data_IF_420337476852
#
_entry.id   IF_420337476852
#
_cell.length_a   1.000
_cell.length_b   1.000
_cell.length_c   1.000
_cell.angle_alpha   90.00
_cell.angle_beta   90.00
_cell.angle_gamma   90.00
#
_symmetry.space_group_name_H-M   'P 1'
#
loop_
_entity.id
_entity.type
_entity.pdbx_description
1 polymer ?
#
# COMPACT_ATOMS: atom_id res chain seq x y z
N UNK A 1 -32.28 44.86 7.03
CA UNK A 1 -32.00 43.30 6.77
C UNK A 1 -30.91 43.38 5.79
N UNK A 2 -29.97 42.68 6.56
CA UNK A 2 -28.73 42.31 5.38
C UNK A 2 -29.28 40.76 4.85
N UNK A 3 -29.12 40.45 3.82
CA UNK A 3 -29.42 39.01 3.53
C UNK A 3 -28.54 37.95 3.83
N UNK A 4 -29.51 36.97 4.71
CA UNK A 4 -28.64 35.55 4.60
C UNK A 4 -27.94 34.60 4.02
N UNK A 5 -28.47 35.32 2.62
CA UNK A 5 -27.63 34.14 1.24
C UNK A 5 -26.56 33.89 1.32
N UNK A 6 -25.74 34.51 1.60
CA UNK A 6 -24.14 34.86 1.47
C UNK A 6 -23.18 33.77 2.58
N UNK A 7 -24.16 33.54 3.61
CA UNK A 7 -23.22 32.77 5.12
C UNK A 7 -23.48 31.03 3.92
N UNK A 8 -24.88 30.52 3.68
CA UNK A 8 -24.15 29.15 3.33
C UNK A 8 -23.76 28.99 1.93
N UNK A 9 -23.11 29.95 0.79
CA UNK A 9 -22.44 29.39 -0.11
C UNK A 9 -20.99 29.09 0.55
N UNK A 10 -20.46 30.11 1.32
CA UNK A 10 -19.23 29.95 2.20
C UNK A 10 -19.19 28.79 2.51
N UNK A 11 -20.01 28.54 3.97
CA UNK A 11 -20.21 26.58 4.35
C UNK A 11 -20.41 25.89 3.49
N UNK A 12 -21.33 25.19 2.33
CA UNK A 12 -20.45 24.60 1.43
C UNK A 12 -19.69 24.33 0.23
N UNK A 13 -19.12 25.46 0.20
CA UNK A 13 -17.50 25.52 -0.53
C UNK A 13 -16.59 25.08 0.37
N UNK A 14 -16.87 25.40 1.97
CA UNK A 14 -15.61 24.94 3.20
C UNK A 14 -15.82 23.57 2.96
N UNK A 15 -16.86 23.42 3.01
CA UNK A 15 -17.30 21.56 3.23
C UNK A 15 -16.87 20.66 2.29
N UNK A 16 -17.37 21.22 0.89
CA UNK A 16 -16.35 20.43 -0.33
C UNK A 16 -15.24 20.65 -0.60
N UNK A 17 -14.97 21.38 0.00
CA UNK A 17 -13.39 21.35 0.00
C UNK A 17 -12.29 20.62 0.89
N UNK A 18 -13.55 20.52 2.27
CA UNK A 18 -12.31 19.53 3.17
C UNK A 18 -12.48 18.08 2.39
N UNK A 19 -13.49 18.07 1.64
CA UNK A 19 -13.50 16.44 1.49
C UNK A 19 -12.87 15.83 0.30
N UNK A 20 -12.59 16.86 -0.52
CA UNK A 20 -11.96 16.53 -1.75
C UNK A 20 -10.52 16.82 -0.62
N UNK A 21 -10.20 17.41 -0.23
CA UNK A 21 -8.69 17.74 0.82
C UNK A 21 -8.19 15.86 1.69
N UNK A 22 -9.53 15.39 1.99
CA UNK A 22 -9.39 13.72 2.76
C UNK A 22 -9.40 13.01 1.75
N UNK A 23 -9.85 12.96 0.39
CA UNK A 23 -10.03 11.86 -0.51
C UNK A 23 -8.42 11.76 -1.34
N UNK A 24 -7.67 12.87 -1.34
CA UNK A 24 -6.03 12.91 -1.57
C UNK A 24 -5.16 12.84 -0.68
N UNK A 25 -4.88 11.54 -0.02
CA UNK A 25 -4.05 11.08 0.80
C UNK A 25 -2.81 10.86 -0.21
N UNK A 26 -1.87 11.10 -0.46
CA UNK A 26 -0.58 10.59 -0.76
C UNK A 26 -0.37 9.18 0.28
N UNK A 27 -0.57 8.16 -0.34
CA UNK A 27 -0.38 6.93 0.25
C UNK A 27 1.43 7.45 0.85
N UNK A 28 2.24 7.79 1.63
CA UNK A 28 2.92 8.15 1.86
C UNK A 28 3.58 6.75 2.28
N UNK A 29 4.43 6.07 2.10
CA UNK A 29 4.72 4.88 2.57
C UNK A 29 4.56 4.69 4.05
N UNK A 30 3.74 4.42 4.54
CA UNK A 30 3.25 4.21 5.96
C UNK A 30 4.24 3.28 6.58
N UNK A 31 4.97 4.60 7.28
CA UNK A 31 6.22 3.45 8.20
C UNK A 31 5.64 2.47 9.66
N UNK A 32 5.77 1.38 9.15
CA UNK A 32 5.04 0.91 10.72
C UNK A 32 5.73 0.60 11.27
N UNK A 33 5.75 1.15 12.60
CA UNK A 33 6.90 1.36 13.64
C UNK A 33 6.70 -0.28 14.18
N UNK A 34 7.82 -0.97 14.08
CA UNK A 34 8.13 -2.09 14.61
C UNK A 34 9.03 -1.94 16.15
N UNK A 35 9.48 -1.40 15.85
CA UNK A 35 10.53 -0.87 17.13
C UNK A 35 12.04 -0.77 16.92
N UNK A 36 12.42 -1.35 15.23
CA UNK A 36 13.87 -1.71 14.49
C UNK A 36 13.50 -0.61 13.13
N UNK A 37 14.48 0.42 12.57
CA UNK A 37 14.18 1.13 11.78
C UNK A 37 14.26 0.45 10.37
N UNK A 38 15.12 -1.09 10.48
CA UNK A 38 15.44 -1.91 9.40
C UNK A 38 14.22 -2.56 9.19
N UNK A 39 13.32 -2.89 9.52
CA UNK A 39 12.08 -3.78 9.55
C UNK A 39 11.54 -3.17 8.89
N UNK A 40 11.15 -1.41 9.63
CA UNK A 40 10.21 -0.87 9.48
C UNK A 40 10.18 0.33 7.62
N UNK A 41 11.43 -0.28 7.48
CA UNK A 41 11.74 0.22 5.84
C UNK A 41 11.65 -0.83 4.94
N UNK A 42 11.97 -1.88 5.09
CA UNK A 42 11.47 -3.00 4.79
C UNK A 42 10.35 -3.54 4.32
N UNK A 43 9.13 -3.54 5.50
CA UNK A 43 7.99 -3.86 5.09
C UNK A 43 7.28 -2.73 4.33
N UNK A 44 8.07 -1.28 4.93
CA UNK A 44 6.95 -0.45 3.78
C UNK A 44 7.49 0.03 2.74
N UNK A 45 9.13 -1.03 1.83
CA UNK A 45 9.23 -0.85 0.69
C UNK A 45 8.68 -2.31 0.00
N UNK A 46 8.12 -3.18 0.82
CA UNK A 46 7.36 -4.48 0.21
C UNK A 46 6.48 -4.05 -0.06
N UNK A 47 5.10 -3.16 1.18
CA UNK A 47 4.29 -2.67 0.66
C UNK A 47 4.02 -1.94 -1.11
N UNK A 48 5.28 -1.14 -1.05
CA UNK A 48 5.03 -0.41 -2.17
C UNK A 48 5.66 -0.68 -3.42
N UNK A 49 6.33 -2.07 -3.45
CA UNK A 49 6.85 -2.78 -4.69
C UNK A 49 5.34 -3.67 -5.41
N UNK A 50 5.01 -4.14 -4.15
CA UNK A 50 3.35 -5.26 -4.46
C UNK A 50 2.39 -4.48 -4.90
N UNK A 51 2.24 -3.00 -4.50
CA UNK A 51 1.40 -2.06 -5.35
C UNK A 51 1.61 -2.14 -6.71
N UNK A 52 2.53 -1.94 -7.31
CA UNK A 52 3.32 -1.84 -8.39
C UNK A 52 2.71 -3.56 -9.40
N UNK A 53 3.13 -4.24 -8.54
CA UNK A 53 2.94 -5.77 -8.91
C UNK A 53 2.15 -6.30 -9.66
N UNK A 54 0.81 -6.06 -8.39
CA UNK A 54 -0.81 -6.14 -8.15
C UNK A 54 -1.62 -6.07 -9.57
N UNK A 55 -0.65 -3.92 -9.48
CA UNK A 55 -1.26 -3.00 -10.09
C UNK A 55 -1.11 -3.34 -11.81
N UNK A 56 0.24 -3.15 -11.91
CA UNK A 56 0.72 -3.46 -13.37
C UNK A 56 0.21 -4.94 -13.90
N UNK A 57 0.20 -6.06 -13.27
CA UNK A 57 -0.29 -7.37 -13.39
C UNK A 57 -1.96 -7.65 -13.70
N UNK A 58 -2.57 -6.53 -13.64
CA UNK A 58 -4.38 -6.44 -13.62
C UNK A 58 -4.59 -7.25 -15.05
N UNK A 59 -4.15 -6.88 -15.68
CA UNK A 59 -4.44 -6.88 -17.45
C UNK A 59 -3.89 -8.91 -18.20
N UNK A 60 -3.24 -8.93 -16.91
CA UNK A 60 -2.65 -10.76 -17.36
C UNK A 60 -2.72 -11.69 -15.99
N UNK A 61 -4.37 -11.97 -16.36
CA UNK A 61 -4.57 -13.20 -15.23
C UNK A 61 -4.06 -13.92 -14.86
N UNK A 62 -3.30 -14.72 -15.53
CA UNK A 62 -2.14 -15.73 -14.93
C UNK A 62 -1.48 -14.94 -13.61
N UNK A 63 -0.31 -14.03 -14.40
CA UNK A 63 0.23 -13.20 -13.83
C UNK A 63 0.34 -12.83 -12.23
N UNK A 64 -1.50 -12.11 -12.41
CA UNK A 64 -1.71 -11.52 -11.27
C UNK A 64 -2.19 -12.52 -10.30
N UNK A 65 -3.22 -13.97 -10.46
CA UNK A 65 -3.03 -14.72 -9.46
C UNK A 65 -2.09 -15.41 -8.78
N UNK A 66 -0.58 -15.40 -9.40
CA UNK A 66 0.06 -15.62 -8.52
C UNK A 66 1.15 -14.93 -8.05
N UNK A 67 0.97 -13.33 -8.28
CA UNK A 67 1.80 -12.74 -7.75
C UNK A 67 0.55 -12.36 -6.45
N UNK A 68 -0.70 -12.18 -6.70
CA UNK A 68 -1.39 -12.17 -5.16
C UNK A 68 -1.30 -13.64 -4.42
N UNK A 69 -1.02 -14.80 -4.52
CA UNK A 69 -0.80 -16.25 -4.13
C UNK A 69 0.68 -16.00 -3.47
N UNK A 70 1.49 -15.33 -3.92
CA UNK A 70 3.26 -15.06 -3.26
C UNK A 70 2.78 -13.89 -2.19
N UNK A 71 2.30 -12.58 -2.78
CA UNK A 71 2.00 -11.40 -1.67
C UNK A 71 1.41 -11.93 -0.18
N UNK A 72 0.21 -12.78 -0.46
CA UNK A 72 -0.70 -13.04 0.64
C UNK A 72 0.06 -14.06 1.35
N UNK A 73 0.72 -15.45 1.01
CA UNK A 73 1.63 -16.13 1.83
C UNK A 73 2.94 -15.21 2.36
N UNK A 74 3.65 -14.00 1.76
CA UNK A 74 4.59 -13.43 2.30
C UNK A 74 4.00 -12.68 3.49
N UNK A 75 3.19 -12.05 3.50
CA UNK A 75 2.16 -11.24 4.77
C UNK A 75 2.05 -12.34 5.51
N UNK A 76 1.31 -13.39 5.33
CA UNK A 76 0.99 -13.79 6.12
C UNK A 76 2.04 -14.30 7.50
N UNK A 77 3.17 -14.66 6.32
CA UNK A 77 4.24 -15.49 7.34
C UNK A 77 5.22 -14.18 7.85
N UNK A 78 4.81 -12.64 7.43
CA UNK A 78 5.99 -11.88 8.43
C UNK A 78 4.79 -11.25 9.17
N UNK A 79 3.68 -11.31 9.06
CA UNK A 79 2.62 -10.95 10.61
C UNK A 79 2.67 -12.27 11.65
N UNK A 80 3.39 -13.33 11.39
CA UNK A 80 3.75 -14.17 12.48
C UNK A 80 4.85 -14.19 12.70
N UNK A 81 5.99 -13.88 12.21
CA UNK A 81 7.73 -13.29 12.26
C UNK A 81 7.10 -11.98 13.10
N UNK A 82 6.76 -11.00 12.92
CA UNK A 82 6.13 -10.06 13.78
C UNK A 82 5.66 -9.89 15.39
N UNK A 83 4.66 -10.82 15.27
CA UNK A 83 3.99 -11.43 16.16
C UNK A 83 5.39 -12.50 17.09
N UNK A 84 6.08 -13.33 16.70
CA UNK A 84 7.20 -13.78 17.79
C UNK A 84 8.28 -13.20 18.30
N UNK A 85 8.37 -11.70 17.48
CA UNK A 85 9.13 -10.60 18.16
C UNK A 85 8.60 -9.59 18.76
N UNK A 86 7.07 -10.27 19.82
CA UNK A 86 6.79 -9.29 20.47
C UNK A 86 6.23 -7.64 20.09
N UNK A 87 6.30 -7.63 18.39
CA UNK A 87 5.91 -6.97 17.99
C UNK A 87 4.54 -6.08 18.13
N UNK A 88 3.63 -4.85 18.82
CA UNK A 88 2.75 -4.71 19.37
C UNK A 88 1.68 -5.10 18.23
N UNK A 89 0.59 -6.21 18.74
CA UNK A 89 -0.93 -6.31 17.92
C UNK A 89 -1.56 -4.94 16.87
N UNK A 90 -0.96 -3.77 17.44
CA UNK A 90 -1.88 -2.81 16.60
C UNK A 90 -0.75 -2.73 15.52
N UNK A 91 0.54 -2.52 15.83
CA UNK A 91 1.56 -2.53 14.30
C UNK A 91 1.61 -3.57 13.74
N UNK A 92 1.38 -4.86 13.86
CA UNK A 92 0.74 -5.96 12.93
C UNK A 92 -0.28 -5.91 12.47
N UNK A 93 -1.17 -5.03 13.56
CA UNK A 93 -2.86 -4.92 12.39
C UNK A 93 -2.47 -3.76 11.63
N UNK A 94 -1.61 -2.63 11.48
CA UNK A 94 -1.94 -1.93 10.57
C UNK A 94 -0.51 -2.33 9.70
N UNK A 95 -0.24 -3.20 9.44
CA UNK A 95 0.99 -3.52 8.02
C UNK A 95 -0.13 -4.72 7.42
N UNK A 96 -0.85 -5.60 8.14
CA UNK A 96 -1.82 -6.47 7.64
C UNK A 96 -2.87 -5.61 6.56
N UNK A 97 -3.34 -4.93 7.48
CA UNK A 97 -4.31 -3.52 6.56
C UNK A 97 -3.84 -2.85 5.86
N UNK A 98 -2.45 -1.96 5.27
CA UNK A 98 -1.61 -1.85 4.74
C UNK A 98 -1.33 -2.74 3.48
N UNK A 99 -0.93 -3.86 4.04
CA UNK A 99 -0.79 -5.12 2.99
C UNK A 99 -2.30 -5.82 2.28
N UNK A 100 -3.20 -5.39 2.58
CA UNK A 100 -4.38 -5.92 1.88
C UNK A 100 -4.38 -5.55 0.17
N UNK A 101 -4.42 -6.96 -0.70
CA UNK A 101 -4.25 -6.50 -1.84
C UNK A 101 -5.79 -5.84 -2.49
N UNK A 102 -6.23 -5.36 -1.52
CA UNK A 102 -7.40 -4.39 -2.06
C UNK A 102 -6.99 -2.95 -1.73
N UNK A 103 -6.13 -2.75 -0.40
CA UNK A 103 -5.66 -1.54 -0.34
C UNK A 103 -4.79 -1.16 -1.35
N UNK A 104 -3.97 -2.30 -1.16
CA UNK A 104 -2.97 -1.79 -2.73
C UNK A 104 -3.09 -1.25 -4.36
N UNK A 105 -4.41 -2.14 -4.82
CA UNK A 105 -4.66 -1.76 -5.83
C UNK A 105 -5.45 -0.50 -5.75
N UNK A 106 -5.12 0.43 -6.91
CA UNK A 106 -6.15 1.36 -7.42
C UNK A 106 -7.84 1.19 -7.78
N UNK A 107 -8.88 1.77 -6.87
CA UNK A 107 -10.03 1.87 -7.03
C UNK A 107 -10.56 1.43 -8.52
N UNK A 108 -11.54 0.69 -8.14
CA UNK A 108 -12.24 0.63 -9.79
C UNK A 108 -12.73 1.64 -10.80
N UNK A 109 -12.26 2.52 -10.20
CA UNK A 109 -12.90 4.24 -11.01
C UNK A 109 -11.41 5.24 -11.38
N UNK A 110 -10.41 4.63 -10.67
CA UNK A 110 -9.55 5.21 -11.35
C UNK A 110 -8.93 5.14 -12.69
N UNK A 111 -8.17 6.31 -13.16
CA UNK A 111 -8.42 6.77 -14.72
C UNK A 111 -7.23 5.73 -14.77
N UNK A 112 -7.90 5.36 -16.07
CA UNK A 112 -6.53 4.49 -17.04
C UNK A 112 -4.83 4.92 -17.19
N UNK A 113 -5.36 6.48 -17.41
CA UNK A 113 -3.91 7.42 -17.36
C UNK A 113 -2.97 7.40 -16.43
N UNK A 114 -3.76 6.94 -14.68
CA UNK A 114 -2.64 7.22 -13.85
C UNK A 114 -2.74 5.60 -13.38
N UNK A 115 -2.97 4.67 -13.76
CA UNK A 115 -2.51 3.49 -13.80
C UNK A 115 -1.55 3.07 -14.95
N UNK A 116 -1.62 3.72 -15.84
CA UNK A 116 0.05 4.26 -16.62
C UNK A 116 1.00 4.67 -15.85
N UNK A 117 0.52 5.52 -15.64
CA UNK A 117 1.62 6.39 -15.03
C UNK A 117 2.27 5.55 -14.11
N UNK A 118 1.68 5.23 -13.30
CA UNK A 118 2.11 3.91 -12.19
C UNK A 118 3.15 3.25 -12.46
N UNK A 119 2.72 2.46 -13.57
CA UNK A 119 3.38 1.02 -14.72
C UNK A 119 4.93 1.80 -15.02
N UNK A 120 4.62 2.80 -15.53
CA UNK A 120 5.64 3.74 -16.06
C UNK A 120 7.29 3.94 -15.05
N UNK A 121 6.51 4.19 -14.04
CA UNK A 121 7.57 4.32 -13.00
C UNK A 121 8.30 3.20 -12.74
N UNK A 122 7.65 1.99 -13.09
CA UNK A 122 8.53 0.84 -12.46
C UNK A 122 8.67 -0.33 -14.21
N UNK A 123 8.95 -0.16 -14.96
CA UNK A 123 9.16 -0.44 -16.61
C UNK A 123 9.59 -1.81 -16.43
N UNK A 124 10.10 -2.50 -15.70
CA UNK A 124 10.97 -3.35 -15.22
C UNK A 124 10.75 -4.69 -14.44
N UNK A 125 9.13 -4.09 -13.63
CA UNK A 125 8.23 -4.59 -12.57
C UNK A 125 8.19 -6.24 -12.67
N UNK A 126 7.91 -6.77 -13.88
CA UNK A 126 7.86 -8.30 -14.29
C UNK A 126 9.24 -8.98 -14.25
N UNK A 127 9.71 -8.71 -14.49
CA UNK A 127 11.72 -9.13 -14.69
C UNK A 127 12.05 -8.77 -12.92
N UNK A 128 11.39 -7.89 -12.03
CA UNK A 128 12.01 -7.16 -10.93
C UNK A 128 11.33 -8.37 -9.99
N UNK A 129 9.72 -8.68 -10.07
CA UNK A 129 9.39 -9.89 -9.45
C UNK A 129 9.68 -10.91 -10.04
N UNK A 130 10.49 -11.95 -11.17
CA UNK A 130 10.84 -12.66 -11.40
C UNK A 130 12.05 -13.59 -11.41
N UNK A 131 13.04 -12.00 -10.45
CA UNK A 131 13.83 -12.43 -9.97
C UNK A 131 13.69 -13.00 -8.38
N UNK A 132 12.77 -12.85 -7.64
CA UNK A 132 12.62 -13.38 -6.47
C UNK A 132 13.82 -12.31 -5.52
N UNK A 133 14.15 -11.57 -5.64
CA UNK A 133 14.81 -10.26 -5.38
C UNK A 133 14.13 -9.65 -4.44
N UNK A 134 12.43 -9.57 -4.53
CA UNK A 134 11.74 -8.78 -3.76
C UNK A 134 10.70 -9.36 -3.16
N UNK A 135 10.40 -10.94 -3.14
CA UNK A 135 9.61 -11.74 -2.56
C UNK A 135 9.73 -12.58 -2.15
N UNK A 136 10.67 -12.58 -0.67
CA UNK A 136 11.34 -13.44 0.34
C UNK A 136 11.03 -12.64 1.44
N UNK A 137 9.98 -11.85 1.70
CA UNK A 137 9.60 -10.92 3.00
C UNK A 137 10.15 -11.64 3.90
N UNK A 138 9.66 -12.71 4.64
CA UNK A 138 10.21 -13.71 5.38
C UNK A 138 11.73 -13.59 5.87
N UNK A 139 12.19 -13.93 5.48
CA UNK A 139 13.52 -14.48 5.27
C UNK A 139 14.55 -12.88 5.47
N UNK A 140 14.07 -11.91 4.56
CA UNK A 140 14.79 -10.46 5.06
C UNK A 140 14.20 -9.57 6.33
N UNK A 141 13.01 -10.47 7.23
CA UNK A 141 12.82 -9.72 7.74
C UNK A 141 12.77 -11.01 9.16
N UNK A 142 13.36 -11.97 9.54
CA UNK A 142 13.98 -12.09 10.75
C UNK A 142 15.46 -12.19 10.65
N UNK A 143 16.24 -11.41 9.46
CA UNK A 143 17.41 -11.20 9.74
C UNK A 143 17.55 -9.69 10.32
N UNK A 144 16.72 -8.74 10.19
CA UNK A 144 16.50 -7.60 10.60
C UNK A 144 15.72 -7.35 12.14
N UNK A 145 15.60 -8.70 12.64
CA UNK A 145 14.74 -8.38 13.73
C UNK A 145 15.69 -9.06 14.91
N UNK A 146 16.48 -9.89 14.24
CA UNK A 146 17.43 -10.28 15.71
C UNK A 146 18.60 -9.19 15.65
#
# INVERSE_FOLDING_TARGET
>A
EVPDQARDGLFLLLVAALTLLLLTTPTHAQIIPTGTPAADILLSQAIAEHRVFLTCSALDPQTHARILADWQADTASATAILASHDVPSETVAAFTAAADPQALMPPPDTAWAEVQALCATRPDWRQAYDSLDRVMLDLKLVGVLE
#
